data_IF_909855805627
#
_entry.id   IF_909855805627
#
_cell.length_a   1.000
_cell.length_b   1.000
_cell.length_c   1.000
_cell.angle_alpha   90.00
_cell.angle_beta   90.00
_cell.angle_gamma   90.00
#
_symmetry.space_group_name_H-M   'P 1'
#
loop_
_entity.id
_entity.type
_entity.pdbx_description
1 polymer ?
#
# COMPACT_ATOMS: atom_id res chain seq x y z
N UNK A 1 22.22 -6.97 7.05
CA UNK A 1 20.89 -6.74 7.62
C UNK A 1 20.63 -5.36 7.43
N UNK A 2 19.55 -5.47 6.66
CA UNK A 2 18.64 -4.09 6.34
C UNK A 2 18.27 -3.36 6.79
N UNK A 3 18.04 -2.64 7.08
CA UNK A 3 16.61 -1.46 7.72
C UNK A 3 15.72 -1.40 6.20
N UNK A 4 13.90 -1.71 6.67
CA UNK A 4 13.05 -1.50 5.70
C UNK A 4 12.28 -0.42 6.54
N UNK A 5 11.97 0.20 5.25
CA UNK A 5 10.71 1.11 5.75
C UNK A 5 9.71 1.20 4.64
N UNK A 6 8.20 0.99 5.29
CA UNK A 6 6.88 1.24 4.51
C UNK A 6 6.13 2.77 4.95
N UNK A 7 6.01 3.44 3.94
CA UNK A 7 5.03 4.34 3.81
C UNK A 7 3.80 4.45 2.86
N UNK A 8 2.53 4.39 3.32
CA UNK A 8 1.32 5.13 2.82
C UNK A 8 1.09 5.94 2.79
N UNK A 9 1.02 6.65 0.81
CA UNK A 9 0.58 7.77 0.86
C UNK A 9 -0.51 7.59 0.04
N UNK A 10 -2.01 8.84 0.44
CA UNK A 10 -3.14 8.67 -0.11
C UNK A 10 -3.17 9.86 -1.73
N UNK A 11 -4.43 9.24 -1.92
CA UNK A 11 -4.52 10.11 -3.70
C UNK A 11 -4.28 11.67 -3.31
N UNK A 12 -4.37 12.11 -2.09
CA UNK A 12 -4.21 13.49 -2.07
C UNK A 12 -2.71 14.22 -1.53
N UNK A 13 -2.02 12.97 -1.40
CA UNK A 13 -0.44 12.92 -1.14
C UNK A 13 -0.32 13.22 0.00
N UNK A 14 -1.01 12.70 1.01
CA UNK A 14 -0.71 12.68 2.76
C UNK A 14 -0.29 11.03 3.39
N UNK A 15 0.34 11.44 4.36
CA UNK A 15 0.92 9.89 4.84
C UNK A 15 0.14 9.74 5.87
N UNK A 16 -0.68 8.04 5.53
CA UNK A 16 -1.48 7.51 5.79
C UNK A 16 -1.30 6.83 6.98
N UNK A 17 -0.25 5.87 6.66
CA UNK A 17 0.21 4.67 7.60
C UNK A 17 2.10 4.96 7.40
N UNK A 18 2.45 4.27 8.15
CA UNK A 18 4.02 3.97 7.99
C UNK A 18 4.68 3.06 9.00
N UNK A 19 5.54 2.09 8.81
CA UNK A 19 5.92 1.30 9.53
C UNK A 19 7.83 1.06 9.25
N UNK A 20 8.40 0.59 10.65
CA UNK A 20 9.66 0.06 10.25
C UNK A 20 10.51 -1.50 10.78
N UNK A 21 11.00 -2.00 10.04
CA UNK A 21 11.48 -3.41 9.92
C UNK A 21 12.85 -3.43 9.91
N UNK A 22 13.76 -4.68 10.58
CA UNK A 22 14.71 -4.91 9.83
C UNK A 22 15.07 -6.21 9.66
N UNK A 23 15.65 -6.73 8.54
CA UNK A 23 15.68 -7.77 7.70
C UNK A 23 17.11 -8.30 7.76
N UNK A 24 17.47 -9.49 8.65
CA UNK A 24 18.46 -10.27 9.50
C UNK A 24 18.65 -11.17 8.22
N UNK A 25 19.65 -11.53 8.31
CA UNK A 25 20.62 -12.36 7.07
C UNK A 25 19.14 -13.91 6.64
N UNK A 26 18.49 -13.80 5.54
CA UNK A 26 17.74 -14.84 5.12
C UNK A 26 16.29 -14.77 6.23
N UNK A 27 16.14 -13.76 6.57
CA UNK A 27 14.68 -13.32 7.34
C UNK A 27 13.39 -12.59 6.00
N UNK A 28 12.57 -12.35 6.63
CA UNK A 28 11.85 -12.07 6.20
C UNK A 28 10.78 -10.48 7.18
N UNK A 29 10.70 -9.86 6.33
CA UNK A 29 9.50 -9.05 8.12
C UNK A 29 8.25 -8.74 7.11
N UNK A 30 7.09 -8.35 7.76
CA UNK A 30 5.93 -8.31 6.83
C UNK A 30 5.36 -6.65 7.54
N UNK A 31 4.59 -6.17 6.89
CA UNK A 31 3.67 -4.83 7.44
C UNK A 31 2.66 -4.85 6.44
N UNK A 32 1.58 -4.71 7.48
CA UNK A 32 -0.05 -5.10 7.19
C UNK A 32 -0.39 -3.20 7.38
N UNK A 33 -1.38 -3.08 6.57
CA UNK A 33 -1.82 -1.46 6.76
C UNK A 33 -3.49 -1.68 6.71
N UNK A 34 -4.50 -1.14 6.80
CA UNK A 34 -5.70 -0.93 6.49
C UNK A 34 -6.70 0.61 6.96
N UNK A 35 -6.73 0.89 5.34
CA UNK A 35 -7.20 2.04 5.58
C UNK A 35 -9.27 1.81 5.00
N UNK A 36 -9.86 2.78 5.76
CA UNK A 36 -11.37 2.94 5.79
C UNK A 36 -11.48 4.15 5.29
N UNK A 37 -12.86 4.65 4.80
CA UNK A 37 -13.25 5.90 3.53
C UNK A 37 -12.18 6.54 2.81
N UNK A 38 -11.42 5.31 2.13
CA UNK A 38 -10.33 5.39 1.17
C UNK A 38 -11.38 6.85 0.13
N UNK A 39 -10.52 7.43 -0.05
CA UNK A 39 -10.28 8.73 -1.04
C UNK A 39 -9.88 8.58 -2.18
N UNK A 40 -10.91 8.77 -3.67
CA UNK A 40 -10.45 9.05 -4.89
C UNK A 40 -9.11 9.50 -4.91
N UNK A 41 -8.56 8.65 -5.88
CA UNK A 41 -6.58 8.93 -6.48
C UNK A 41 -5.76 8.06 -6.88
N UNK A 42 -4.80 8.34 -6.90
CA UNK A 42 -3.53 7.50 -6.95
C UNK A 42 -2.86 7.46 -5.67
N UNK A 43 -3.06 6.13 -5.02
CA UNK A 43 -2.26 5.33 -3.81
C UNK A 43 -0.92 5.42 -3.97
N UNK A 44 0.05 5.69 -3.06
CA UNK A 44 1.50 4.83 -3.26
C UNK A 44 1.84 3.94 -1.69
N UNK A 45 2.82 3.08 -2.26
CA UNK A 45 3.10 2.45 -0.94
C UNK A 45 4.46 2.49 -1.75
N UNK A 46 5.76 3.46 -0.74
CA UNK A 46 7.16 3.57 -1.15
C UNK A 46 7.21 2.25 0.42
N UNK A 47 8.61 1.57 -0.25
CA UNK A 47 9.02 0.78 0.18
C UNK A 47 10.55 1.12 0.30
N UNK A 48 11.29 2.00 1.17
CA UNK A 48 12.79 1.70 1.04
C UNK A 48 13.88 0.81 2.08
N UNK A 49 14.51 0.51 1.43
CA UNK A 49 15.39 -0.76 2.26
C UNK A 49 17.12 0.27 2.01
N UNK A 50 17.17 0.42 3.40
CA UNK A 50 18.45 0.74 3.54
C UNK A 50 19.74 -0.21 4.10
N UNK A 51 21.22 0.02 3.51
CA UNK A 51 21.79 -1.17 3.83
C UNK A 51 21.81 -2.50 2.63
N UNK A 52 21.80 -2.38 1.78
CA UNK A 52 22.92 -2.87 0.93
C UNK A 52 22.39 -4.45 0.57
N UNK A 53 21.70 -5.05 0.96
CA UNK A 53 21.71 -6.45 0.66
C UNK A 53 20.33 -6.76 -0.40
N UNK A 54 20.32 -7.37 -1.08
CA UNK A 54 19.48 -7.74 -2.25
C UNK A 54 17.78 -8.16 -1.71
N UNK A 55 17.01 -7.29 -1.80
CA UNK A 55 15.73 -7.83 -1.14
C UNK A 55 14.75 -8.24 -2.48
N UNK A 56 14.57 -9.22 -2.24
CA UNK A 56 12.69 -9.71 -2.66
C UNK A 56 11.38 -8.98 -1.86
N UNK A 57 10.71 -8.22 -2.76
CA UNK A 57 9.41 -7.77 -2.80
C UNK A 57 8.42 -7.83 -3.11
N UNK A 58 7.21 -8.59 -1.98
CA UNK A 58 5.54 -9.19 -2.42
C UNK A 58 4.95 -8.07 -1.95
N UNK A 59 4.13 -7.32 -2.95
CA UNK A 59 2.98 -6.86 -2.42
C UNK A 59 1.60 -7.66 -2.34
N UNK A 60 1.11 -7.27 -1.53
CA UNK A 60 -0.77 -7.67 -2.00
C UNK A 60 -1.92 -6.83 -1.36
N UNK A 61 -2.66 -6.69 -2.41
CA UNK A 61 -3.76 -5.54 -2.04
C UNK A 61 -5.27 -6.00 -2.13
N UNK A 62 -5.43 -5.35 -1.50
CA UNK A 62 -7.22 -6.00 -1.00
C UNK A 62 -8.12 -4.86 -1.62
N UNK A 63 -8.57 -4.65 -1.91
CA UNK A 63 -9.81 -3.67 -1.78
C UNK A 63 -11.37 -4.17 -1.85
N UNK A 64 -11.70 -3.90 -0.86
CA UNK A 64 -13.45 -4.24 -1.00
C UNK A 64 -14.57 -2.75 -1.00
N UNK A 65 -15.05 -2.81 -1.44
CA UNK A 65 -16.30 -1.69 -1.50
C UNK A 65 -17.85 -2.41 -1.11
N UNK A 66 -18.53 -1.64 -0.63
CA UNK A 66 -19.84 -1.99 0.10
C UNK A 66 -20.51 -2.20 -1.03
N UNK A 67 -21.38 -3.74 -0.67
CA UNK A 67 -22.01 -4.51 -2.18
C UNK A 67 -22.98 -3.13 -2.26
N UNK A 68 -23.07 -2.97 -3.90
CA UNK A 68 -24.23 -2.18 -3.88
C UNK A 68 -24.03 -0.47 -3.42
N UNK A 69 -22.50 0.04 -3.45
CA UNK A 69 -22.41 1.09 -3.44
C UNK A 69 -21.66 1.61 -5.30
N UNK A 70 -21.66 1.20 -6.05
CA UNK A 70 -21.39 1.22 -7.16
C UNK A 70 -22.11 2.73 -7.92
N UNK A 71 -21.90 3.13 -8.55
CA UNK A 71 -22.41 4.08 -9.56
C UNK A 71 -23.70 3.58 -10.43
N UNK A 72 -24.42 4.13 -11.10
CA UNK A 72 -25.41 3.49 -11.88
C UNK A 72 -24.40 3.20 -13.19
N UNK A 73 -25.03 2.80 -13.92
CA UNK A 73 -24.25 2.15 -15.20
C UNK A 73 -24.56 3.80 -16.27
N UNK A 74 -22.93 4.10 -16.80
CA UNK A 74 -23.41 5.21 -17.63
C UNK A 74 -24.33 4.77 -18.69
N UNK A 75 -25.11 5.90 -19.33
CA UNK A 75 -25.94 5.52 -20.08
C UNK A 75 -25.64 5.37 -21.46
N UNK A 76 -26.25 4.51 -22.26
CA UNK A 76 -25.89 4.38 -23.71
C UNK A 76 -26.28 5.94 -24.51
N UNK A 77 -25.39 5.80 -25.17
CA UNK A 77 -25.69 7.31 -26.21
C UNK A 77 -26.57 7.13 -26.90
N UNK A 78 -27.88 7.63 -27.11
CA UNK A 78 -28.86 7.41 -27.84
C UNK A 78 -28.53 7.97 -29.39
#
# INVERSE_FOLDING_TARGET
NSDVTWTLIDGDGNEVDSGQGNLGNQQSQTWDSTTMNVIPGDWTLSVEVTQGDDVSLSNEVTITYVEGSESGINPRPV
#
